data_IF_652013184384
#
_entry.id   IF_652013184384
#
_cell.length_a   1.000
_cell.length_b   1.000
_cell.length_c   1.000
_cell.angle_alpha   90.00
_cell.angle_beta   90.00
_cell.angle_gamma   90.00
#
_symmetry.space_group_name_H-M   'P 1'
#
loop_
_entity.id
_entity.type
_entity.pdbx_description
1 polymer ?
#
# COMPACT_ATOMS: atom_id res chain seq x y z
N UNK A 1 -6.02 32.27 -15.65
CA UNK A 1 -4.93 33.41 -14.90
C UNK A 1 -3.71 32.12 -14.28
N UNK A 2 -3.12 32.04 -14.81
CA UNK A 2 -2.11 30.86 -13.87
C UNK A 2 -0.84 31.88 -13.54
N UNK A 3 -0.66 31.71 -11.85
CA UNK A 3 0.34 31.81 -11.35
C UNK A 3 1.56 31.45 -11.03
N UNK A 4 2.42 31.62 -11.36
CA UNK A 4 3.69 30.93 -11.63
C UNK A 4 4.40 31.08 -10.07
N UNK A 5 4.72 30.46 -9.79
CA UNK A 5 5.31 30.31 -8.52
C UNK A 5 7.05 30.09 -8.83
N UNK A 6 7.66 31.30 -9.00
CA UNK A 6 9.60 30.78 -8.99
C UNK A 6 9.46 30.53 -8.30
N UNK A 7 10.02 28.74 -7.95
CA UNK A 7 10.90 28.63 -7.26
C UNK A 7 10.51 26.76 -7.40
N UNK A 8 12.00 26.03 -7.65
CA UNK A 8 11.90 25.16 -8.48
C UNK A 8 11.77 23.77 -7.23
N UNK A 9 10.77 23.79 -6.36
CA UNK A 9 10.36 22.73 -5.75
C UNK A 9 8.81 21.90 -5.99
N UNK A 10 9.01 20.68 -6.04
CA UNK A 10 8.03 19.81 -6.35
C UNK A 10 6.82 19.84 -5.75
N UNK A 11 6.15 20.90 -5.29
CA UNK A 11 5.08 21.33 -5.02
C UNK A 11 3.97 20.63 -4.63
N UNK A 12 4.05 19.58 -5.75
CA UNK A 12 3.17 18.76 -6.61
C UNK A 12 2.61 17.17 -5.35
N UNK A 13 3.99 16.59 -5.00
CA UNK A 13 4.08 15.76 -4.22
C UNK A 13 3.39 15.98 -2.53
N UNK A 14 4.04 17.24 -2.42
CA UNK A 14 3.33 17.85 -0.84
C UNK A 14 1.82 18.13 -0.81
N UNK A 15 1.37 19.06 -2.40
CA UNK A 15 -0.04 19.37 -2.48
C UNK A 15 -0.90 17.99 -2.11
N UNK A 16 0.04 16.85 -3.11
CA UNK A 16 -0.65 15.62 -2.79
C UNK A 16 -1.24 14.75 -1.42
N UNK A 17 0.09 15.05 -0.50
CA UNK A 17 -0.14 14.29 0.76
C UNK A 17 -0.95 15.30 1.40
N UNK A 18 -1.54 16.55 1.09
CA UNK A 18 -2.48 17.02 1.84
C UNK A 18 -3.47 17.54 1.12
N UNK A 19 -3.65 17.23 -0.01
CA UNK A 19 -5.13 17.06 -0.98
C UNK A 19 -5.82 15.76 -0.63
N UNK A 20 -4.90 14.64 -0.48
CA UNK A 20 -5.27 13.19 -0.20
C UNK A 20 -6.07 13.47 1.50
N UNK A 21 -5.20 14.00 2.10
CA UNK A 21 -5.89 14.26 4.01
C UNK A 21 -6.88 14.89 3.32
N UNK A 22 -6.81 16.09 3.10
CA UNK A 22 -8.34 16.99 2.84
C UNK A 22 -9.26 16.22 2.28
N UNK A 23 -9.63 15.54 1.15
CA UNK A 23 -10.08 14.92 0.65
C UNK A 23 -10.87 13.93 1.42
N UNK A 24 -9.99 12.59 2.81
CA UNK A 24 -10.33 12.19 3.43
C UNK A 24 -10.68 12.70 4.47
N UNK A 25 -10.62 14.20 5.14
CA UNK A 25 -11.09 14.49 6.32
C UNK A 25 -12.58 15.22 5.39
N UNK A 26 -12.91 15.72 4.58
CA UNK A 26 -14.27 16.16 4.04
C UNK A 26 -14.87 15.45 3.92
N UNK A 27 -14.64 14.33 2.82
CA UNK A 27 -15.23 13.39 2.11
C UNK A 27 -16.14 13.88 0.86
N UNK A 28 -15.71 14.92 0.63
CA UNK A 28 -16.48 15.83 -1.14
C UNK A 28 -15.73 15.09 -2.02
N UNK A 29 -15.63 14.19 -2.15
CA UNK A 29 -15.62 13.65 -3.52
C UNK A 29 -16.72 13.57 -4.76
N UNK A 30 -16.35 14.87 -5.31
CA UNK A 30 -17.35 14.97 -6.24
C UNK A 30 -17.58 14.14 -7.52
N UNK A 31 -19.02 13.32 -7.65
CA UNK A 31 -18.69 12.17 -8.21
C UNK A 31 -18.64 11.84 -9.73
N UNK A 32 -18.17 13.02 -10.31
CA UNK A 32 -17.92 13.20 -11.70
C UNK A 32 -16.49 12.45 -12.19
N UNK A 33 -15.55 11.77 -11.15
CA UNK A 33 -14.24 11.11 -11.21
C UNK A 33 -14.48 9.72 -11.57
N UNK A 34 -15.67 9.14 -10.78
CA UNK A 34 -15.56 7.80 -11.03
C UNK A 34 -16.72 7.35 -12.11
N UNK A 35 -16.55 6.22 -12.97
CA UNK A 35 -17.86 5.73 -13.62
C UNK A 35 -17.00 4.40 -13.90
N UNK A 36 -18.18 3.60 -14.30
CA UNK A 36 -19.61 2.86 -13.31
C UNK A 36 -19.46 2.01 -13.09
N UNK A 37 -19.08 1.80 -11.35
CA UNK A 37 -19.88 0.98 -10.57
C UNK A 37 -20.10 1.57 -9.33
N UNK A 38 -21.28 2.14 -8.91
CA UNK A 38 -21.54 2.50 -8.12
C UNK A 38 -21.05 2.52 -6.78
N UNK A 39 -20.11 3.08 -6.14
CA UNK A 39 -19.37 2.90 -4.98
C UNK A 39 -20.08 4.25 -4.57
N UNK A 40 -21.13 4.88 -3.89
CA UNK A 40 -21.68 6.05 -3.42
C UNK A 40 -20.69 6.29 -1.72
N UNK A 41 -19.55 6.66 -1.64
CA UNK A 41 -18.80 7.14 -0.32
C UNK A 41 -19.87 7.51 0.70
N UNK A 42 -20.93 8.43 -0.03
CA UNK A 42 -21.83 8.78 1.13
C UNK A 42 -22.59 8.13 2.03
N UNK A 43 -22.69 6.79 1.41
CA UNK A 43 -23.50 5.99 2.00
C UNK A 43 -22.81 4.79 3.53
N UNK A 44 -21.09 5.08 2.95
CA UNK A 44 -20.38 4.37 3.92
C UNK A 44 -20.43 5.45 5.14
N UNK A 45 -20.52 6.66 5.23
CA UNK A 45 -20.68 7.71 5.97
C UNK A 45 -21.76 7.39 7.33
N UNK A 46 -22.81 6.08 6.99
CA UNK A 46 -23.57 5.78 7.73
C UNK A 46 -23.31 4.89 8.74
N UNK A 47 -22.38 4.51 7.98
CA UNK A 47 -21.58 3.43 9.07
C UNK A 47 -20.33 3.56 10.81
N UNK A 48 -20.81 2.69 11.64
CA UNK A 48 -20.61 3.13 12.32
C UNK A 48 -19.06 4.05 12.89
N UNK A 49 -18.37 2.94 12.11
CA UNK A 49 -16.60 2.47 11.85
C UNK A 49 -15.90 3.89 10.91
N UNK A 50 -17.11 4.20 9.89
CA UNK A 50 -16.70 5.70 8.77
C UNK A 50 -16.21 6.54 9.99
N UNK A 51 -17.69 6.67 10.70
CA UNK A 51 -17.78 8.07 11.66
C UNK A 51 -16.82 8.27 12.24
N UNK A 52 -16.21 7.27 12.95
CA UNK A 52 -14.81 7.29 13.72
C UNK A 52 -13.85 7.10 13.25
N UNK A 53 -13.64 6.47 12.12
CA UNK A 53 -12.20 6.70 10.79
C UNK A 53 -12.17 8.34 10.80
N UNK A 54 -13.54 9.14 10.34
CA UNK A 54 -13.80 10.67 9.63
C UNK A 54 -12.88 11.44 11.07
N UNK A 55 -13.25 10.94 12.47
CA UNK A 55 -12.74 11.91 13.65
C UNK A 55 -11.43 11.40 13.85
N UNK A 56 -11.03 10.12 13.90
CA UNK A 56 -9.56 9.93 14.18
C UNK A 56 -8.31 10.70 13.21
N UNK A 57 -8.74 10.53 12.08
CA UNK A 57 -8.45 11.14 10.70
C UNK A 57 -8.55 12.65 11.07
N UNK A 58 -9.74 13.03 11.06
CA UNK A 58 -9.97 14.63 11.99
C UNK A 58 -8.48 15.11 12.20
N UNK A 59 -8.50 14.14 13.88
CA UNK A 59 -7.86 14.78 15.00
C UNK A 59 -6.45 14.44 14.49
N UNK A 60 -5.60 13.81 13.85
CA UNK A 60 -4.45 13.70 13.50
C UNK A 60 -4.02 14.69 12.35
N UNK A 61 -5.12 14.55 11.83
CA UNK A 61 -4.53 15.88 10.47
C UNK A 61 -4.57 17.50 11.22
N UNK A 62 -5.42 17.46 12.50
CA UNK A 62 -5.14 19.16 13.16
C UNK A 62 -4.00 18.98 13.88
N UNK A 63 -3.32 17.47 14.22
CA UNK A 63 -1.77 17.29 15.21
C UNK A 63 -0.94 17.76 13.99
N UNK A 64 -1.36 17.08 12.74
CA UNK A 64 -0.10 16.93 12.03
C UNK A 64 -0.11 18.66 11.29
N UNK A 65 -0.65 19.58 11.02
CA UNK A 65 -0.74 21.29 10.42
C UNK A 65 -0.28 21.80 11.67
N UNK A 66 -0.02 21.72 12.76
CA UNK A 66 0.35 22.31 14.07
C UNK A 66 -0.97 23.95 14.06
N UNK A 67 -2.02 23.66 13.51
CA UNK A 67 -2.88 24.32 13.87
C UNK A 67 -3.44 24.02 15.24
N UNK A 68 -2.81 25.45 15.79
CA UNK A 68 -3.37 25.55 17.43
C UNK A 68 -4.11 24.88 18.31
N UNK A 69 -4.00 23.61 18.24
CA UNK A 69 -4.17 23.11 20.28
C UNK A 69 -3.42 24.11 20.57
N UNK A 70 -3.53 25.62 20.66
CA UNK A 70 -2.71 26.20 21.34
C UNK A 70 -2.70 25.53 22.90
N UNK A 71 -2.03 25.72 23.85
CA UNK A 71 -1.70 24.82 25.14
C UNK A 71 -2.01 26.49 25.95
N UNK A 72 -3.40 26.52 25.70
CA UNK A 72 -4.37 27.77 26.65
C UNK A 72 -5.48 26.60 27.00
N UNK A 73 -5.76 26.13 28.20
CA UNK A 73 -6.63 25.07 28.99
C UNK A 73 -7.38 25.47 27.51
N UNK A 74 -7.97 23.76 27.05
CA UNK A 74 -9.01 23.23 26.98
C UNK A 74 -10.18 23.42 27.65
N UNK A 75 -11.20 24.17 27.44
CA UNK A 75 -12.20 24.36 28.29
C UNK A 75 -12.34 22.94 28.86
N UNK A 76 -13.06 23.25 30.05
CA UNK A 76 -13.36 21.57 30.76
C UNK A 76 -14.71 21.10 29.92
N UNK A 77 -15.74 21.37 28.99
CA UNK A 77 -16.33 21.59 27.91
C UNK A 77 -15.92 21.02 26.87
N UNK A 78 -14.89 21.03 26.44
CA UNK A 78 -13.84 20.56 25.26
C UNK A 78 -13.59 19.00 25.65
N UNK A 79 -12.80 19.20 26.73
CA UNK A 79 -11.92 17.82 27.28
C UNK A 79 -13.31 16.85 27.49
N UNK A 80 -14.25 17.24 28.30
CA UNK A 80 -15.46 16.32 28.47
C UNK A 80 -16.18 15.86 27.04
N UNK A 81 -16.70 17.00 26.21
CA UNK A 81 -17.00 16.60 25.25
C UNK A 81 -16.35 15.39 23.80
N UNK A 82 -14.82 15.92 24.24
CA UNK A 82 -14.31 14.95 23.61
C UNK A 82 -13.88 13.25 24.26
N UNK A 83 -13.89 13.35 26.05
CA UNK A 83 -14.09 12.12 26.76
C UNK A 83 -15.42 11.88 26.63
N UNK A 84 -16.75 12.37 26.51
CA UNK A 84 -18.04 12.22 26.00
C UNK A 84 -18.43 11.05 24.75
N UNK A 85 -17.37 12.03 24.00
CA UNK A 85 -17.30 11.32 22.71
C UNK A 85 -16.50 9.98 22.73
N UNK A 86 -15.27 9.89 23.16
CA UNK A 86 -14.99 8.86 23.16
C UNK A 86 -15.47 7.94 23.83
N UNK A 87 -15.90 7.59 25.10
CA UNK A 87 -16.59 7.00 25.68
C UNK A 87 -18.05 6.56 25.60
N UNK A 88 -18.51 7.54 24.56
CA UNK A 88 -20.10 7.12 23.64
C UNK A 88 -19.57 6.02 22.80
N UNK A 89 -18.56 5.99 21.92
CA UNK A 89 -18.00 5.48 20.57
C UNK A 89 -17.52 4.50 21.02
N UNK A 90 -16.92 3.93 22.13
CA UNK A 90 -16.00 2.98 22.79
C UNK A 90 -17.22 1.68 22.58
N UNK A 91 -18.00 1.91 22.98
CA UNK A 91 -19.39 0.81 22.79
C UNK A 91 -19.73 0.36 20.98
N UNK A 92 -19.31 1.37 20.32
CA UNK A 92 -19.99 1.20 19.22
C UNK A 92 -18.34 0.84 18.08
N UNK A 93 -17.49 0.63 18.73
CA UNK A 93 -16.70 -0.03 18.00
C UNK A 93 -16.04 -1.14 18.60
N UNK A 94 -16.60 -1.76 19.92
CA UNK A 94 -16.85 -2.90 20.08
C UNK A 94 -17.85 -3.88 19.77
N UNK A 95 -18.67 -3.57 19.39
CA UNK A 95 -20.13 -4.02 18.40
C UNK A 95 -19.53 -4.40 16.90
N UNK A 96 -18.51 -3.24 16.46
CA UNK A 96 -18.45 -3.23 15.00
C UNK A 96 -17.40 -4.37 14.96
N UNK A 97 -16.24 -4.89 15.84
CA UNK A 97 -15.55 -5.75 16.67
C UNK A 97 -15.69 -7.17 16.37
N UNK A 98 -16.85 -7.31 17.58
CA UNK A 98 -17.90 -8.02 18.06
C UNK A 98 -18.32 -8.60 16.70
N UNK A 99 -19.39 -8.33 15.67
CA UNK A 99 -19.51 -8.67 14.31
C UNK A 99 -18.64 -9.17 13.76
N UNK A 100 -17.55 -8.63 13.66
CA UNK A 100 -16.25 -8.70 12.43
C UNK A 100 -15.40 -10.43 13.18
N UNK A 101 -15.47 -10.42 14.27
CA UNK A 101 -15.09 -11.82 14.99
C UNK A 101 -16.26 -12.56 14.31
N UNK A 102 -17.60 -12.73 14.58
CA UNK A 102 -18.75 -13.53 14.21
C UNK A 102 -18.45 -14.18 12.78
N UNK A 103 -18.27 -13.20 11.59
CA UNK A 103 -17.82 -13.16 10.16
C UNK A 103 -16.79 -13.89 9.97
N UNK A 104 -15.20 -13.46 11.02
CA UNK A 104 -14.29 -14.53 11.05
C UNK A 104 -14.51 -15.97 11.36
N UNK A 105 -15.41 -16.06 12.56
CA UNK A 105 -16.12 -17.91 12.88
C UNK A 105 -16.52 -18.08 11.38
N UNK A 106 -17.65 -17.57 11.20
CA UNK A 106 -18.38 -17.83 9.86
C UNK A 106 -17.55 -18.56 8.64
N UNK A 107 -16.45 -17.79 8.42
CA UNK A 107 -15.82 -17.94 7.38
C UNK A 107 -14.60 -18.94 7.79
N UNK A 108 -14.17 -19.00 8.89
CA UNK A 108 -13.26 -20.32 9.02
C UNK A 108 -14.10 -21.92 9.36
N UNK A 109 -15.13 -21.39 9.98
CA UNK A 109 -15.90 -22.47 10.24
C UNK A 109 -16.76 -23.26 8.84
N UNK A 110 -17.30 -22.73 8.13
CA UNK A 110 -17.69 -22.81 6.59
C UNK A 110 -16.66 -23.14 5.56
N UNK A 111 -15.74 -22.41 5.73
CA UNK A 111 -14.99 -22.67 4.48
C UNK A 111 -13.49 -23.03 5.04
N UNK A 112 -12.82 -23.67 5.41
CA UNK A 112 -11.99 -24.53 6.35
C UNK A 112 -10.90 -25.13 5.34
N UNK A 113 -11.90 -26.01 4.25
CA UNK A 113 -11.44 -26.80 3.16
C UNK A 113 -10.69 -25.57 1.95
N UNK A 114 -10.97 -24.66 1.91
CA UNK A 114 -10.44 -23.75 1.28
C UNK A 114 -9.13 -22.88 1.42
N UNK A 115 -9.02 -23.19 3.20
CA UNK A 115 -7.82 -22.51 3.49
C UNK A 115 -6.59 -22.25 2.72
N UNK A 116 -5.82 -23.66 1.73
CA UNK A 116 -4.89 -23.70 1.18
C UNK A 116 -4.99 -22.24 -0.30
N UNK A 117 -6.42 -22.23 -0.63
CA UNK A 117 -6.55 -21.03 -1.58
C UNK A 117 -6.43 -20.02 -1.10
N UNK A 118 -7.58 -19.62 0.25
CA UNK A 118 -7.14 -17.88 0.39
C UNK A 118 -5.89 -17.78 1.55
N UNK A 119 -5.25 -18.86 1.56
CA UNK A 119 -3.63 -18.21 1.70
C UNK A 119 -2.95 -17.90 0.77
N UNK A 120 -2.90 -18.79 -0.41
CA UNK A 120 -2.30 -18.49 -1.50
C UNK A 120 -2.81 -17.12 -1.89
N UNK A 121 -4.00 -16.70 -2.26
CA UNK A 121 -4.46 -14.84 -2.28
C UNK A 121 -4.13 -14.22 -1.26
N UNK A 122 -3.91 -14.42 0.14
CA UNK A 122 -2.90 -13.95 0.95
C UNK A 122 -1.49 -13.65 0.39
N UNK A 123 -1.00 -14.23 -0.41
CA UNK A 123 0.41 -14.45 -0.82
C UNK A 123 -0.17 -13.36 -2.32
N UNK A 124 -0.96 -13.66 -2.96
CA UNK A 124 -1.27 -12.68 -4.22
C UNK A 124 -1.22 -11.25 -3.57
N UNK A 125 -1.73 -11.04 -2.55
CA UNK A 125 -2.00 -9.60 -2.47
C UNK A 125 -1.03 -9.29 -1.33
N UNK A 126 0.01 -9.97 -1.15
CA UNK A 126 1.19 -8.99 -0.52
C UNK A 126 1.99 -8.30 -1.40
N UNK A 127 2.55 -7.25 0.22
CA UNK A 127 3.33 -6.19 -1.22
C UNK A 127 4.52 -6.42 -2.05
N UNK A 128 5.26 -7.38 -1.04
CA UNK A 128 6.49 -8.20 -1.67
C UNK A 128 6.45 -8.12 -3.22
N UNK A 129 5.32 -9.08 -3.16
CA UNK A 129 5.08 -9.61 -4.45
C UNK A 129 5.15 -8.68 -5.71
N UNK A 130 4.90 -7.07 -5.37
CA UNK A 130 4.80 -6.01 -5.97
C UNK A 130 6.36 -6.01 -6.52
N UNK A 131 7.26 -5.76 -5.88
CA UNK A 131 8.62 -5.74 -6.07
C UNK A 131 9.25 -7.21 -6.79
N UNK A 132 8.63 -8.09 -6.64
CA UNK A 132 9.31 -9.23 -7.01
C UNK A 132 8.74 -9.41 -8.70
N UNK A 133 7.53 -9.25 -8.84
CA UNK A 133 6.81 -10.18 -9.30
C UNK A 133 6.16 -9.00 -10.71
N UNK A 134 5.56 -8.02 -10.01
CA UNK A 134 4.40 -7.29 -10.74
C UNK A 134 4.93 -5.84 -11.44
N UNK A 135 5.77 -5.37 -10.73
CA UNK A 135 6.90 -4.30 -11.50
C UNK A 135 7.78 -4.59 -12.41
N UNK A 136 8.64 -6.01 -11.74
CA UNK A 136 9.45 -6.71 -13.60
C UNK A 136 8.85 -6.92 -14.56
N UNK A 137 7.34 -7.27 -14.28
CA UNK A 137 6.86 -7.57 -15.82
C UNK A 137 6.24 -6.23 -16.27
N UNK A 138 6.04 -5.26 -15.36
CA UNK A 138 5.21 -4.33 -16.26
C UNK A 138 6.19 -3.09 -16.58
N UNK A 139 7.72 -3.35 -15.84
CA UNK A 139 8.56 -2.47 -16.21
C UNK A 139 8.76 -2.65 -17.35
N UNK A 140 9.14 -4.16 -18.09
CA UNK A 140 9.77 -4.72 -19.21
C UNK A 140 8.54 -4.40 -20.87
N UNK A 141 7.00 -4.45 -19.67
CA UNK A 141 6.16 -3.88 -21.17
C UNK A 141 6.34 -2.82 -21.38
N UNK A 142 6.11 -1.98 -19.97
CA UNK A 142 6.20 -0.62 -20.60
C UNK A 142 6.86 0.06 -19.44
N UNK A 143 8.00 0.76 -19.43
CA UNK A 143 8.84 1.80 -18.47
C UNK A 143 8.30 2.19 -17.60
N UNK A 144 7.36 3.21 -18.51
CA UNK A 144 6.67 4.50 -17.53
C UNK A 144 5.65 3.68 -16.78
N UNK A 145 4.95 2.35 -17.05
CA UNK A 145 4.00 1.85 -16.04
C UNK A 145 4.73 1.40 -14.96
N UNK A 146 5.96 0.60 -15.43
CA UNK A 146 6.59 0.44 -14.18
C UNK A 146 6.95 1.32 -13.24
N UNK A 147 7.64 2.49 -13.85
CA UNK A 147 8.24 3.38 -12.50
C UNK A 147 6.75 3.79 -11.44
N UNK A 148 5.63 4.23 -12.34
CA UNK A 148 4.13 4.63 -11.38
C UNK A 148 4.17 3.75 -10.88
N UNK A 149 4.45 2.52 -11.10
CA UNK A 149 3.56 1.36 -9.55
C UNK A 149 4.69 1.27 -8.48
N UNK A 150 6.44 1.34 -8.87
CA UNK A 150 7.07 1.76 -7.65
C UNK A 150 6.12 3.15 -6.82
N UNK A 151 6.07 3.84 -7.31
CA UNK A 151 6.02 5.33 -6.74
C UNK A 151 4.63 5.03 -5.96
N UNK A 152 4.18 4.30 -6.85
CA UNK A 152 2.48 4.39 -6.50
C UNK A 152 2.35 3.54 -4.62
N UNK A 153 3.02 1.84 -5.22
CA UNK A 153 3.42 0.97 -4.02
C UNK A 153 4.19 1.34 -2.48
N UNK A 154 5.04 2.54 -2.98
CA UNK A 154 5.84 3.50 -1.84
C UNK A 154 4.99 4.23 -1.12
N UNK A 155 4.47 5.20 -1.91
CA UNK A 155 3.68 6.43 -1.52
C UNK A 155 2.54 5.53 -0.75
N UNK A 156 1.87 4.83 -1.49
CA UNK A 156 0.68 4.03 -0.66
C UNK A 156 0.63 3.32 0.29
N UNK A 157 1.89 2.64 0.58
CA UNK A 157 2.44 1.78 1.25
C UNK A 157 2.77 3.35 2.83
N UNK A 158 3.60 4.11 2.42
CA UNK A 158 3.82 5.17 3.26
C UNK A 158 2.41 6.00 3.96
N UNK A 159 1.31 5.79 3.17
CA UNK A 159 -0.11 6.13 3.53
C UNK A 159 -0.34 5.60 4.97
N UNK A 160 -0.79 3.78 4.45
CA UNK A 160 -1.06 3.09 4.72
C UNK A 160 -0.46 2.89 6.52
N UNK A 161 1.38 3.50 6.35
CA UNK A 161 1.73 3.35 7.78
C UNK A 161 1.35 4.70 8.50
N UNK A 162 1.05 5.63 8.21
CA UNK A 162 0.95 7.12 8.64
C UNK A 162 -0.55 6.91 9.29
N UNK A 163 -1.40 6.11 8.66
CA UNK A 163 -3.27 5.88 9.13
C UNK A 163 -2.91 5.07 9.87
N UNK A 164 -2.12 3.82 9.83
CA UNK A 164 -1.88 2.52 11.20
C UNK A 164 -1.49 3.42 12.44
N UNK A 165 -1.06 4.10 12.25
CA UNK A 165 -0.44 5.03 13.43
C UNK A 165 -1.44 6.28 14.27
N UNK A 166 -1.94 6.85 13.38
CA UNK A 166 -3.44 7.49 13.33
C UNK A 166 -4.35 6.31 14.14
N UNK A 167 -4.98 5.56 13.37
CA UNK A 167 -6.34 4.83 13.56
C UNK A 167 -5.85 3.92 15.03
N UNK A 168 -5.01 3.56 15.50
CA UNK A 168 -4.80 2.78 16.16
C UNK A 168 -5.90 0.84 16.18
N UNK A 169 -5.98 0.55 14.95
CA UNK A 169 -6.88 -0.29 15.31
C UNK A 169 -6.51 -1.69 15.74
N UNK A 170 -7.20 -1.99 16.03
CA UNK A 170 -6.70 -3.46 16.78
C UNK A 170 -6.85 -4.90 15.62
N UNK A 171 -6.16 -5.78 16.36
CA UNK A 171 -6.24 -6.93 15.28
C UNK A 171 -7.31 -8.12 16.24
N UNK A 172 -8.11 -8.82 15.12
CA UNK A 172 -9.04 -9.75 15.94
C UNK A 172 -8.58 -11.04 16.65
N UNK A 173 -7.02 -11.37 16.59
CA UNK A 173 -6.41 -12.16 17.36
C UNK A 173 -6.32 -11.71 18.91
N UNK A 174 -5.62 -10.92 18.70
CA UNK A 174 -5.47 -9.85 20.40
C UNK A 174 -6.54 -9.08 20.87
N UNK A 175 -7.71 -8.82 20.11
CA UNK A 175 -8.65 -8.13 20.94
C UNK A 175 -9.64 -8.93 21.48
N UNK A 176 -9.44 -10.27 21.17
CA UNK A 176 -10.53 -10.77 21.72
C UNK A 176 -10.01 -11.63 22.88
N UNK A 177 -8.60 -11.44 22.97
CA UNK A 177 -8.11 -12.22 24.61
C UNK A 177 -8.43 -11.05 26.05
N UNK A 178 -8.60 -9.59 24.96
CA UNK A 178 -8.73 -8.45 25.85
C UNK A 178 -9.61 -7.68 26.26
N UNK A 179 -10.79 -8.02 25.39
CA UNK A 179 -11.88 -7.04 25.25
C UNK A 179 -12.90 -7.41 26.51
N UNK A 180 -13.93 -6.54 27.38
CA UNK A 180 -14.79 -7.09 27.86
C UNK A 180 -15.95 -7.25 27.80
N UNK A 181 -16.00 -6.97 26.22
CA UNK A 181 -17.35 -7.54 25.98
C UNK A 181 -18.47 -8.45 25.67
N UNK A 182 -17.34 -9.55 26.13
CA UNK A 182 -18.16 -10.69 26.22
C UNK A 182 -18.17 -11.42 27.86
N UNK A 183 -17.85 -10.63 29.05
CA UNK A 183 -18.06 -10.80 30.28
C UNK A 183 -19.12 -12.40 30.70
N UNK A 184 -18.01 -12.97 31.32
CA UNK A 184 -18.75 -14.66 31.39
C UNK A 184 -19.43 -15.72 30.44
N UNK A 185 -19.32 -14.80 29.03
CA UNK A 185 -19.50 -16.17 28.27
C UNK A 185 -18.38 -15.95 27.67
N UNK A 186 -18.32 -18.01 27.16
CA UNK A 186 -17.19 -18.54 26.36
C UNK A 186 -16.95 -17.90 25.19
N UNK A 187 -15.52 -17.10 25.45
CA UNK A 187 -15.14 -16.44 24.34
C UNK A 187 -14.91 -17.33 23.14
N UNK A 188 -15.63 -16.75 21.86
CA UNK A 188 -15.37 -16.94 20.62
C UNK A 188 -13.69 -17.55 20.14
N UNK A 189 -13.55 -18.99 19.48
CA UNK A 189 -12.50 -19.05 19.43
C UNK A 189 -11.96 -18.64 18.15
N UNK A 190 -11.08 -18.26 17.59
CA UNK A 190 -9.95 -18.02 16.16
C UNK A 190 -9.33 -18.60 16.28
N UNK A 191 -9.20 -19.27 15.06
CA UNK A 191 -7.71 -20.11 14.51
C UNK A 191 -6.69 -19.23 13.92
N UNK A 192 -5.54 -19.09 14.24
CA UNK A 192 -4.61 -18.59 14.20
C UNK A 192 -3.38 -19.46 12.72
N UNK A 193 -2.98 -19.11 12.47
CA UNK A 193 -2.03 -19.58 11.07
C UNK A 193 -0.54 -18.75 11.32
N UNK A 194 -0.06 -19.18 10.51
CA UNK A 194 1.63 -18.67 10.09
C UNK A 194 1.76 -17.38 9.78
N UNK A 195 1.03 -16.75 9.28
CA UNK A 195 0.73 -15.30 8.79
C UNK A 195 -0.45 -14.74 9.38
N UNK A 196 -0.93 -14.79 10.32
CA UNK A 196 -1.46 -14.45 11.35
C UNK A 196 -1.01 -13.49 12.32
N UNK A 197 0.39 -13.58 12.79
CA UNK A 197 0.56 -12.65 14.16
C UNK A 197 1.39 -11.53 13.01
N UNK A 198 0.97 -11.15 12.58
CA UNK A 198 1.69 -9.47 12.12
C UNK A 198 1.59 -8.21 13.09
N UNK A 199 2.86 -7.82 13.57
CA UNK A 199 3.55 -6.58 14.50
C UNK A 199 2.64 -5.64 14.43
N UNK A 200 2.45 -5.16 13.05
CA UNK A 200 1.62 -3.54 13.19
C UNK A 200 0.15 -3.25 13.62
N UNK A 201 -0.32 -2.01 13.97
CA UNK A 201 -1.51 -1.56 13.90
C UNK A 201 -2.37 -2.24 12.78
N UNK A 202 -3.77 -2.70 12.86
CA UNK A 202 -4.74 -3.40 12.17
C UNK A 202 -5.60 -2.42 11.18
N UNK A 203 -5.50 -1.48 11.11
CA UNK A 203 -6.34 -0.14 10.27
C UNK A 203 -5.53 0.47 9.71
N UNK A 204 -5.56 0.70 8.21
CA UNK A 204 -5.91 0.08 7.20
C UNK A 204 -5.28 -1.01 6.83
N UNK A 205 -6.00 -2.28 6.31
CA UNK A 205 -5.37 -3.30 5.71
C UNK A 205 -3.83 -3.55 4.99
N UNK A 206 -2.83 -3.24 5.31
CA UNK A 206 -1.93 -3.40 4.33
C UNK A 206 -1.88 -4.29 2.83
N UNK A 207 -1.97 -5.36 3.42
CA UNK A 207 -2.50 -6.22 1.99
C UNK A 207 -3.34 -5.64 0.91
N UNK A 208 -4.30 -5.22 1.50
CA UNK A 208 -5.78 -5.37 1.08
C UNK A 208 -5.50 -3.77 -0.10
N UNK A 209 -4.83 -2.81 1.00
CA UNK A 209 -4.48 -1.22 0.28
C UNK A 209 -2.92 -1.21 -0.76
N UNK A 210 -2.58 -2.19 -0.63
CA UNK A 210 -1.12 -2.19 -1.26
C UNK A 210 -1.39 -3.07 -2.62
N UNK A 211 -1.94 -4.45 -2.34
CA UNK A 211 -2.73 -4.81 -3.89
C UNK A 211 -3.71 -3.99 -4.67
N UNK A 212 -4.67 -3.40 -3.91
CA UNK A 212 -5.96 -3.05 -4.80
C UNK A 212 -5.07 -1.70 -5.46
N UNK A 213 -3.93 -1.46 -5.05
CA UNK A 213 -3.26 0.07 -5.39
C UNK A 213 -2.60 -0.48 -6.26
N UNK A 214 -1.76 -1.60 -6.97
CA UNK A 214 -0.62 -2.14 -7.68
C UNK A 214 -1.54 -2.94 -9.07
N UNK A 215 -3.11 -3.25 -8.41
CA UNK A 215 -3.83 -3.85 -9.69
C UNK A 215 -4.59 -2.54 -10.22
N UNK A 216 -5.07 -1.66 -9.80
CA UNK A 216 -5.29 -0.42 -10.06
C UNK A 216 -4.80 0.19 -11.60
N UNK A 217 -3.38 0.16 -11.18
CA UNK A 217 -2.41 0.85 -11.93
C UNK A 217 -2.26 -0.10 -12.85
N UNK A 218 -2.26 -1.71 -13.12
CA UNK A 218 -2.20 -2.22 -13.64
C UNK A 218 -3.33 -2.25 -14.56
N UNK A 219 -4.41 -2.42 -14.02
CA UNK A 219 -5.62 -2.30 -15.07
C UNK A 219 -6.38 -1.39 -15.63
N UNK A 220 -5.57 0.07 -15.30
CA UNK A 220 -5.86 1.18 -15.93
C UNK A 220 -5.49 1.34 -17.05
N UNK A 221 -3.77 0.65 -16.55
CA UNK A 221 -2.74 0.99 -18.04
C UNK A 221 -2.88 0.00 -18.77
N UNK A 222 -3.32 -1.00 -18.50
CA UNK A 222 -3.63 -2.29 -19.71
C UNK A 222 -5.34 -1.42 -20.46
N UNK A 223 -6.12 -0.93 -20.19
CA UNK A 223 -6.87 -0.21 -20.64
C UNK A 223 -6.44 0.95 -21.37
N UNK A 224 -5.89 1.43 -21.13
CA UNK A 224 -5.24 2.94 -21.68
C UNK A 224 -4.27 2.48 -23.07
N UNK A 225 -3.93 1.18 -23.04
CA UNK A 225 -3.07 0.29 -24.59
C UNK A 225 -3.68 0.04 -25.03
N UNK A 226 -5.03 -0.34 -24.76
CA UNK A 226 -6.02 -1.11 -25.74
C UNK A 226 -6.87 -0.15 -26.25
N UNK A 227 -7.00 1.63 -25.48
CA UNK A 227 -8.10 2.26 -26.17
C UNK A 227 -7.95 2.44 -27.91
N UNK A 228 -8.75 2.60 -28.13
CA UNK A 228 -9.25 2.61 -29.73
C UNK A 228 -9.05 3.99 -30.04
N UNK A 229 -8.15 3.92 -31.60
CA UNK A 229 -7.78 5.00 -32.27
C UNK A 229 -9.07 6.34 -32.25
N UNK A 230 -9.44 7.46 -32.15
CA UNK A 230 -10.34 7.93 -32.17
C UNK A 230 -10.90 8.63 -33.63
N UNK A 231 -9.77 7.74 -34.86
CA UNK A 231 -9.50 7.90 -35.74
C UNK A 231 -10.06 6.54 -36.60
N UNK A 232 -10.71 5.76 -35.21
CA UNK A 232 -11.10 4.56 -36.40
C UNK A 232 -11.75 3.91 -35.52
N UNK A 233 -13.14 4.45 -35.00
CA UNK A 233 -14.15 3.98 -34.05
C UNK A 233 -15.17 3.18 -34.72
N UNK A 234 -15.09 2.34 -35.21
CA UNK A 234 -16.17 1.54 -35.74
C UNK A 234 -17.19 0.83 -34.49
N UNK A 235 -17.90 0.37 -34.95
CA UNK A 235 -19.10 0.25 -33.65
C UNK A 235 -18.17 -1.18 -32.88
N UNK A 236 -18.08 -2.00 -33.73
CA UNK A 236 -17.48 -3.60 -33.75
C UNK A 236 -16.19 -3.12 -32.35
N UNK A 237 -15.25 -2.16 -32.70
CA UNK A 237 -14.18 -1.98 -32.00
C UNK A 237 -14.65 -1.00 -30.39
N UNK A 238 -15.75 -0.66 -30.53
CA UNK A 238 -16.10 0.22 -29.38
C UNK A 238 -16.48 -1.34 -28.63
N UNK A 239 -17.70 -1.73 -29.10
CA UNK A 239 -18.27 -2.92 -28.39
C UNK A 239 -17.16 -4.26 -27.80
N UNK A 240 -15.90 -4.19 -28.09
CA UNK A 240 -14.49 -5.34 -27.82
C UNK A 240 -14.13 -4.20 -26.93
N UNK A 241 -13.97 -2.97 -26.89
CA UNK A 241 -13.15 -2.47 -25.92
C UNK A 241 -13.72 -2.50 -24.28
N UNK A 242 -14.85 -1.80 -24.62
CA UNK A 242 -16.03 -2.29 -23.74
C UNK A 242 -16.14 -3.65 -22.70
N UNK A 243 -16.46 -4.50 -23.55
CA UNK A 243 -15.90 -6.45 -22.98
C UNK A 243 -14.68 -6.59 -22.49
N UNK A 244 -13.60 -5.99 -23.06
CA UNK A 244 -12.58 -6.08 -22.35
C UNK A 244 -12.29 -5.18 -21.25
N UNK A 245 -13.00 -3.95 -21.29
CA UNK A 245 -13.45 -3.28 -19.66
C UNK A 245 -13.81 -4.22 -18.75
N UNK A 246 -15.07 -4.61 -19.07
CA UNK A 246 -15.49 -5.09 -18.10
C UNK A 246 -15.07 -6.55 -17.45
N UNK A 247 -14.86 -7.28 -18.51
CA UNK A 247 -13.73 -8.24 -17.92
C UNK A 247 -12.72 -7.48 -16.97
N UNK A 248 -11.78 -6.74 -17.61
CA UNK A 248 -10.48 -6.56 -16.46
C UNK A 248 -11.22 -5.68 -15.75
N UNK A 249 -12.35 -5.41 -14.95
CA UNK A 249 -12.43 -4.81 -13.82
C UNK A 249 -13.30 -5.91 -13.12
N UNK A 250 -13.95 -7.23 -13.60
CA UNK A 250 -14.12 -8.23 -13.53
C UNK A 250 -12.85 -8.96 -12.50
N UNK A 251 -12.08 -9.19 -13.35
CA UNK A 251 -10.97 -10.05 -12.87
C UNK A 251 -10.21 -9.09 -11.63
N UNK A 252 -10.12 -7.97 -11.06
CA UNK A 252 -9.62 -6.38 -10.42
C UNK A 252 -10.68 -7.17 -9.34
N UNK A 253 -12.18 -6.93 -9.42
CA UNK A 253 -12.87 -7.58 -8.50
C UNK A 253 -12.46 -8.71 -7.31
N UNK A 254 -12.60 -10.22 -8.20
CA UNK A 254 -12.44 -11.21 -7.96
C UNK A 254 -11.34 -11.58 -6.77
N UNK A 255 -10.15 -11.07 -7.86
CA UNK A 255 -8.89 -10.60 -6.69
C UNK A 255 -8.74 -9.96 -5.66
N UNK A 256 -8.81 -8.81 -5.13
CA UNK A 256 -9.46 -8.03 -4.08
C UNK A 256 -10.39 -8.35 -3.58
N UNK A 257 -11.32 -9.06 -3.76
CA UNK A 257 -12.73 -9.13 -3.15
C UNK A 257 -12.02 -11.15 -2.17
N UNK A 258 -11.63 -11.52 -3.04
CA UNK A 258 -11.13 -12.86 -2.18
C UNK A 258 -8.97 -12.65 -1.77
N UNK A 259 -8.25 -11.39 -1.99
CA UNK A 259 -6.95 -10.98 -0.78
C UNK A 259 -8.44 -10.63 0.27
N UNK A 260 -9.50 -9.34 0.38
CA UNK A 260 -10.02 -9.51 1.29
C UNK A 260 -10.56 -10.57 2.62
N UNK A 261 -11.26 -11.13 1.91
CA UNK A 261 -11.18 -12.50 2.50
C UNK A 261 -10.78 -13.64 3.27
N UNK A 262 -9.11 -13.42 2.23
CA UNK A 262 -8.50 -14.15 2.77
C UNK A 262 -7.71 -13.61 4.18
N UNK A 263 -7.65 -12.21 4.15
CA UNK A 263 -7.02 -11.35 5.09
C UNK A 263 -7.95 -11.36 6.63
N UNK A 264 -9.54 -11.49 6.29
CA UNK A 264 -10.26 -12.11 7.10
C UNK A 264 -10.63 -13.15 7.75
N UNK A 265 -10.07 -14.08 7.15
CA UNK A 265 -10.59 -15.53 7.54
C UNK A 265 -9.58 -16.14 8.41
N UNK A 266 -7.94 -15.64 8.04
CA UNK A 266 -6.60 -15.76 8.85
C UNK A 266 -6.73 -15.09 10.02
N UNK A 267 -7.43 -14.36 10.85
CA UNK A 267 -8.16 -13.68 11.61
C UNK A 267 -7.16 -11.98 11.89
N UNK A 268 -6.43 -11.91 10.56
CA UNK A 268 -5.22 -11.17 10.76
C UNK A 268 -6.10 -9.42 10.72
N UNK A 269 -7.29 -9.74 9.92
CA UNK A 269 -7.84 -7.53 9.59
C UNK A 269 -9.78 -8.29 10.45
N UNK A 270 -10.03 -7.01 10.84
CA UNK A 270 -11.53 -6.76 10.66
C UNK A 270 -12.08 -6.64 9.18
N UNK A 271 -13.04 -6.81 8.91
CA UNK A 271 -13.96 -6.93 7.34
C UNK A 271 -14.08 -5.14 7.29
N UNK A 272 -14.41 -4.21 7.91
CA UNK A 272 -13.83 -2.98 8.18
C UNK A 272 -12.41 -2.36 7.66
N UNK A 273 -11.72 -2.62 8.23
CA UNK A 273 -10.37 -2.56 7.72
C UNK A 273 -9.31 -2.38 5.93
N UNK A 274 -10.00 -3.85 5.92
CA UNK A 274 -9.82 -5.08 4.51
C UNK A 274 -10.95 -3.69 3.25
N UNK A 275 -11.43 -3.22 3.80
CA UNK A 275 -12.74 -2.55 2.91
C UNK A 275 -12.11 -1.04 2.84
N UNK A 276 -11.63 -0.74 4.39
CA UNK A 276 -11.08 0.86 4.28
C UNK A 276 -9.39 0.62 2.93
N UNK A 277 -8.62 -0.27 3.29
CA UNK A 277 -7.45 -0.56 2.57
C UNK A 277 -7.67 -0.90 1.28
N UNK A 278 -8.82 -1.77 1.27
CA UNK A 278 -9.02 -1.23 -0.76
C UNK A 278 -9.29 0.17 -1.14
N UNK A 279 -10.43 0.49 -0.10
CA UNK A 279 -10.85 1.78 -1.30
C UNK A 279 -9.69 2.80 -1.13
N UNK A 280 -8.48 2.95 -0.02
CA UNK A 280 -7.62 3.64 0.10
C UNK A 280 -6.68 3.79 -0.76
N UNK A 281 -6.15 2.36 -1.58
CA UNK A 281 -5.61 2.18 -2.78
C UNK A 281 -5.80 2.23 -3.67
N UNK A 282 -6.78 1.67 -3.97
CA UNK A 282 -7.87 2.34 -4.98
C UNK A 282 -7.26 4.20 -5.54
N UNK A 283 -8.04 4.95 -4.17
CA UNK A 283 -7.98 6.52 -4.24
C UNK A 283 -6.38 6.89 -4.44
N UNK A 284 -5.30 6.16 -3.82
CA UNK A 284 -3.82 6.34 -4.35
C UNK A 284 -3.60 6.42 -5.15
N UNK A 285 -3.99 5.14 -6.01
CA UNK A 285 -3.59 4.98 -7.40
C UNK A 285 -4.13 5.66 -8.61
N UNK A 286 -5.48 6.29 -8.26
CA UNK A 286 -6.39 7.19 -9.17
C UNK A 286 -5.84 8.15 -9.17
N UNK A 287 -5.21 8.89 -7.55
CA UNK A 287 -4.87 10.63 -7.65
C UNK A 287 -3.56 10.33 -8.43
N UNK A 288 -3.06 9.11 -8.49
CA UNK A 288 -1.64 9.11 -9.50
C UNK A 288 -1.40 8.93 -10.44
N UNK A 289 -2.38 8.81 -11.27
CA UNK A 289 -2.83 8.86 -13.18
C UNK A 289 -3.05 10.20 -13.43
N UNK A 290 -3.41 11.01 -12.55
CA UNK A 290 -3.35 12.88 -12.94
C UNK A 290 -2.32 12.96 -12.83
N UNK A 291 -1.43 12.72 -12.03
CA UNK A 291 0.01 13.26 -12.30
C UNK A 291 1.22 12.75 -12.98
N UNK A 292 1.32 13.40 -14.38
CA UNK A 292 2.28 13.11 -15.59
C UNK A 292 3.59 13.07 -14.92
N UNK A 293 3.91 14.31 -14.10
CA UNK A 293 5.18 14.76 -13.56
C UNK A 293 6.50 13.95 -13.04
N UNK A 294 5.38 12.54 -12.78
CA UNK A 294 6.30 11.88 -11.69
C UNK A 294 7.33 10.58 -12.75
N UNK A 295 7.01 10.78 -14.32
CA UNK A 295 7.50 10.04 -14.93
C UNK A 295 9.16 10.56 -15.67
N UNK A 296 9.27 11.86 -14.93
CA UNK A 296 10.71 12.54 -15.96
C UNK A 296 11.12 12.89 -14.77
N UNK A 297 10.83 12.60 -13.39
CA UNK A 297 11.51 12.99 -12.50
C UNK A 297 13.02 13.11 -11.84
N UNK A 298 13.85 14.03 -12.16
CA UNK A 298 15.18 14.14 -11.80
C UNK A 298 15.76 13.22 -10.08
N UNK A 299 17.04 12.57 -10.53
CA UNK A 299 17.87 11.98 -9.19
C UNK A 299 17.29 13.08 -8.17
N UNK A 300 17.20 14.07 -8.11
CA UNK A 300 17.18 15.04 -7.27
C UNK A 300 15.67 15.21 -6.59
N UNK A 301 14.99 15.07 -7.62
CA UNK A 301 13.61 14.89 -7.09
C UNK A 301 13.46 13.25 -5.83
N UNK A 302 13.79 12.36 -6.60
CA UNK A 302 13.56 11.09 -5.67
C UNK A 302 14.36 11.33 -4.00
N UNK A 303 15.60 11.95 -4.40
CA UNK A 303 16.50 12.30 -3.20
C UNK A 303 15.42 12.44 -1.86
N UNK A 304 14.78 13.85 -2.67
CA UNK A 304 14.36 14.92 -1.68
C UNK A 304 12.83 14.19 -1.17
N UNK A 305 11.90 13.18 -2.18
CA UNK A 305 10.86 12.64 -1.81
C UNK A 305 11.20 11.66 -0.81
N UNK A 306 12.85 11.28 -0.79
CA UNK A 306 13.36 10.21 0.14
C UNK A 306 13.33 10.65 1.53
N UNK A 307 13.84 11.65 1.41
CA UNK A 307 13.77 12.29 2.71
C UNK A 307 12.86 13.05 3.38
N UNK A 308 12.02 13.45 2.76
CA UNK A 308 10.74 14.24 2.98
C UNK A 308 9.64 12.77 3.55
N UNK A 309 9.49 11.61 3.38
CA UNK A 309 8.82 11.07 3.45
C UNK A 309 9.71 10.25 4.70
N UNK A 310 10.72 10.15 5.03
CA UNK A 310 11.70 9.65 6.08
C UNK A 310 11.48 10.94 7.27
N UNK A 311 11.66 11.93 6.84
CA UNK A 311 11.63 13.10 7.91
C UNK A 311 10.06 12.96 8.36
N UNK A 312 9.40 13.32 7.85
CA UNK A 312 7.61 13.39 8.27
C UNK A 312 7.23 11.56 8.89
N UNK A 313 7.54 10.95 8.55
CA UNK A 313 7.35 9.74 9.47
C UNK A 313 8.23 9.56 10.95
N UNK A 314 9.41 9.90 10.87
CA UNK A 314 9.88 10.20 12.16
C UNK A 314 9.64 11.30 13.16
N UNK A 315 9.39 12.79 12.41
CA UNK A 315 9.12 13.58 12.83
C UNK A 315 7.10 13.25 13.75
N UNK A 316 6.65 12.81 13.17
CA UNK A 316 5.27 12.46 13.52
C UNK A 316 5.43 11.00 14.61
N UNK A 317 6.53 9.81 14.51
CA UNK A 317 6.58 8.75 15.41
C UNK A 317 6.64 9.64 16.62
N UNK A 318 7.97 10.78 16.38
CA UNK A 318 8.53 11.65 17.55
C UNK A 318 7.74 12.32 18.20
N UNK A 319 6.40 12.95 17.40
CA UNK A 319 5.34 13.58 18.22
C UNK A 319 3.85 12.99 18.79
N UNK A 320 4.03 11.59 18.24
CA UNK A 320 2.84 10.85 18.35
C UNK A 320 3.63 10.21 20.31
N UNK A 321 5.31 9.61 20.28
CA UNK A 321 5.87 9.47 21.39
C UNK A 321 5.88 10.62 22.28
N UNK A 322 6.15 12.07 22.19
CA UNK A 322 5.71 13.60 23.14
C UNK A 322 4.56 13.09 23.66
N UNK A 323 3.58 12.72 22.90
CA UNK A 323 1.93 12.74 23.80
C UNK A 323 1.89 11.47 24.62
N UNK A 324 2.77 10.75 24.89
CA UNK A 324 2.67 9.62 25.78
C UNK A 324 2.08 8.41 25.22
N UNK A 325 2.05 8.68 23.66
CA UNK A 325 1.22 7.17 23.14
C UNK A 325 2.21 6.60 22.70
N UNK A 326 2.47 5.36 23.02
CA UNK A 326 3.11 4.26 22.85
C UNK A 326 3.30 3.67 21.50
N UNK A 327 3.74 3.83 20.35
CA UNK A 327 3.66 3.22 19.29
C UNK A 327 3.90 1.17 19.21
N UNK A 328 4.67 1.17 20.28
CA UNK A 328 5.16 -0.26 19.62
C UNK A 328 4.17 -1.02 20.67
N UNK A 329 2.80 -0.79 21.17
CA UNK A 329 1.51 -1.07 21.69
C UNK A 329 1.44 -2.42 21.10
N UNK A 330 1.48 -2.38 19.70
CA UNK A 330 0.98 -3.11 18.84
C UNK A 330 1.82 -4.25 18.71
N UNK A 331 3.17 -4.62 18.73
CA UNK A 331 4.36 -5.40 19.10
C UNK A 331 4.30 -5.97 20.25
N UNK A 332 4.01 -5.64 21.51
CA UNK A 332 3.94 -6.01 22.77
C UNK A 332 2.80 -6.81 22.64
N UNK A 333 1.32 -6.58 22.12
CA UNK A 333 0.57 -7.50 21.65
C UNK A 333 0.50 -8.43 20.91
N UNK A 334 0.89 -8.42 20.13
CA UNK A 334 1.45 -9.30 18.93
C UNK A 334 2.26 -10.69 19.86
N UNK A 335 3.53 -10.41 20.38
CA UNK A 335 4.09 -11.34 21.26
C UNK A 335 3.44 -11.51 22.25
N UNK A 336 2.56 -11.14 22.65
CA UNK A 336 1.20 -11.28 24.16
C UNK A 336 0.82 -12.55 23.85
N UNK A 337 0.21 -12.70 22.37
CA UNK A 337 -1.40 -13.46 22.38
C UNK A 337 -1.02 -13.88 20.73
N UNK A 338 0.46 -14.23 20.53
CA UNK A 338 0.48 -15.19 18.76
C UNK A 338 0.64 -16.31 19.77
N UNK A 339 -0.33 -17.26 19.08
CA UNK A 339 0.21 -18.81 19.40
C UNK A 339 1.69 -19.59 19.14
N UNK A 340 1.97 -18.76 18.34
CA UNK A 340 3.73 -19.14 17.62
C UNK A 340 4.76 -18.37 17.99
N UNK A 341 5.51 -18.17 18.96
CA UNK A 341 6.37 -16.61 18.85
C UNK A 341 7.30 -16.82 17.19
N UNK A 342 7.49 -18.00 16.84
CA UNK A 342 8.09 -17.88 15.28
C UNK A 342 7.35 -17.66 14.11
N UNK A 343 6.02 -17.39 14.49
CA UNK A 343 5.22 -16.72 13.41
C UNK A 343 5.45 -14.72 13.66
N UNK A 344 5.96 -14.42 14.35
CA UNK A 344 6.06 -12.84 14.60
C UNK A 344 7.34 -12.47 14.00
N UNK A 345 7.05 -11.86 12.18
CA UNK A 345 7.81 -11.41 12.12
C UNK A 345 8.49 -10.16 11.65
N UNK A 346 9.63 -10.08 12.32
CA UNK A 346 10.33 -8.21 12.55
C UNK A 346 10.37 -7.44 10.79
N UNK A 347 10.31 -8.20 9.95
CA UNK A 347 9.84 -7.56 8.35
C UNK A 347 8.54 -7.06 8.33
N UNK A 348 7.73 -7.35 9.36
CA UNK A 348 6.34 -6.62 9.05
C UNK A 348 6.07 -5.29 10.43
N UNK A 349 7.14 -4.94 10.58
CA UNK A 349 6.86 -3.95 11.81
C UNK A 349 6.74 -2.65 10.91
N UNK A 350 6.54 -1.61 11.14
CA UNK A 350 6.13 -0.17 10.48
C UNK A 350 7.19 0.24 10.04
N UNK A 351 8.69 0.26 11.10
CA UNK A 351 10.19 0.73 10.53
C UNK A 351 10.32 0.10 9.20
N UNK A 352 10.61 -1.13 9.17
CA UNK A 352 11.21 -2.07 8.47
C UNK A 352 10.55 -2.29 6.64
N UNK A 353 8.80 -1.51 7.04
CA UNK A 353 8.37 -1.22 6.23
C UNK A 353 9.11 0.21 5.07
N UNK A 354 9.04 1.17 6.44
CA UNK A 354 9.26 2.23 5.36
C UNK A 354 10.88 2.33 5.16
N UNK A 355 11.41 1.44 5.74
CA UNK A 355 12.93 1.67 5.33
C UNK A 355 13.11 0.80 4.02
N UNK A 356 12.81 -0.05 3.74
CA UNK A 356 11.86 -0.97 2.28
C UNK A 356 11.69 -0.03 1.21
N UNK A 357 10.47 0.80 1.65
CA UNK A 357 9.60 1.90 0.48
C UNK A 357 11.07 2.83 0.12
N UNK A 358 11.76 3.23 1.27
CA UNK A 358 12.65 4.10 1.22
C UNK A 358 14.02 3.80 -0.25
N UNK A 359 14.17 2.25 0.31
CA UNK A 359 15.35 1.75 -0.32
C UNK A 359 14.71 1.44 -2.11
N UNK A 360 13.61 1.04 -2.06
CA UNK A 360 13.03 0.92 -3.61
C UNK A 360 13.16 2.11 -3.86
N UNK A 361 12.74 3.11 -3.18
CA UNK A 361 12.77 4.84 -4.13
C UNK A 361 13.41 5.04 -5.12
N UNK A 362 14.69 4.95 -3.93
CA UNK A 362 16.17 5.54 -4.03
C UNK A 362 16.33 4.34 -4.78
N UNK A 363 16.47 3.37 -5.19
CA UNK A 363 17.04 2.32 -6.13
C UNK A 363 16.28 2.67 -7.67
N UNK A 364 15.48 3.42 -7.27
CA UNK A 364 14.49 3.07 -8.74
C UNK A 364 15.09 4.67 -9.25
N UNK A 365 15.13 5.58 -8.41
CA UNK A 365 15.69 7.31 -8.57
C UNK A 365 17.44 6.51 -9.35
N UNK A 366 18.18 5.99 -8.73
CA UNK A 366 19.37 5.61 -9.55
C UNK A 366 19.48 5.14 -10.53
N UNK A 367 18.42 3.98 -10.51
CA UNK A 367 18.59 3.24 -12.20
C UNK A 367 18.05 4.35 -13.17
N UNK A 368 16.94 4.65 -12.75
CA UNK A 368 16.19 5.54 -14.06
C UNK A 368 17.09 7.17 -14.76
N UNK A 369 18.09 6.86 -13.57
CA UNK A 369 19.39 8.34 -14.12
C UNK A 369 20.26 7.54 -14.38
N UNK A 370 20.42 6.47 -14.20
CA UNK A 370 21.80 5.47 -14.69
C UNK A 370 22.23 5.86 -16.02
N UNK A 371 23.72 5.78 -16.64
CA UNK A 371 24.26 5.66 -18.23
C UNK A 371 23.91 4.39 -18.24
N UNK A 372 23.52 3.27 -17.44
CA UNK A 372 23.53 2.01 -17.88
C UNK A 372 22.03 2.16 -18.63
N UNK A 373 20.66 2.66 -17.67
CA UNK A 373 19.74 2.21 -18.53
C UNK A 373 19.39 3.21 -19.96
N UNK A 374 20.10 4.45 -19.88
CA UNK A 374 20.06 5.34 -21.05
C UNK A 374 20.66 4.31 -22.35
N UNK A 375 21.62 3.75 -22.12
CA UNK A 375 22.45 2.73 -22.90
C UNK A 375 21.62 1.90 -23.69
N UNK A 376 20.88 1.29 -22.56
CA UNK A 376 20.07 -0.01 -23.12
C UNK A 376 18.43 0.24 -23.12
N UNK A 377 17.96 0.80 -22.44
CA UNK A 377 16.71 0.63 -22.41
C UNK A 377 16.09 2.09 -23.03
N UNK A 378 16.77 2.75 -23.23
CA UNK A 378 16.35 4.27 -24.11
C UNK A 378 17.44 4.04 -25.51
N UNK A 379 17.61 2.78 -25.97
CA UNK A 379 18.95 2.02 -26.95
C UNK A 379 17.51 1.90 -28.01
N UNK A 380 17.87 1.66 -29.60
CA UNK A 380 16.90 1.41 -30.80
C UNK A 380 16.76 -0.60 -29.94
N UNK A 381 17.44 -1.43 -29.79
CA UNK A 381 17.18 -2.98 -29.51
C UNK A 381 16.02 -2.59 -28.14
N UNK A 382 15.73 -1.56 -27.15
CA UNK A 382 14.99 -1.81 -25.95
C UNK A 382 13.36 -2.45 -26.61
N UNK A 383 12.66 -2.16 -28.12
CA UNK A 383 11.92 -2.77 -28.28
C UNK A 383 11.29 -3.54 -28.93
N UNK A 384 12.46 -4.34 -28.92
CA UNK A 384 12.42 -5.85 -29.69
C UNK A 384 11.98 -6.85 -28.90
N UNK A 385 10.74 -7.59 -28.97
CA UNK A 385 10.11 -8.43 -28.03
C UNK A 385 11.38 -9.69 -27.38
N UNK A 386 12.57 -9.60 -28.66
CA UNK A 386 13.49 -10.63 -27.82
C UNK A 386 14.01 -10.26 -26.30
N UNK A 387 14.46 -8.79 -26.56
CA UNK A 387 15.18 -8.19 -25.80
C UNK A 387 14.11 -8.13 -23.83
N UNK A 388 12.98 -7.72 -24.23
CA UNK A 388 12.39 -7.73 -23.45
C UNK A 388 11.69 -9.19 -22.39
N UNK A 389 11.91 -9.94 -23.60
CA UNK A 389 11.66 -11.22 -22.74
C UNK A 389 12.56 -11.93 -22.38
N UNK A 390 13.91 -11.88 -23.16
CA UNK A 390 15.32 -11.70 -22.06
C UNK A 390 15.34 -11.13 -20.71
N UNK A 391 15.05 -9.72 -20.37
CA UNK A 391 14.98 -8.97 -19.77
C UNK A 391 14.04 -9.50 -18.65
N UNK A 392 13.05 -9.62 -18.76
CA UNK A 392 11.80 -10.35 -18.10
C UNK A 392 12.57 -11.66 -17.23
N UNK A 393 12.67 -13.03 -17.79
CA UNK A 393 13.46 -13.91 -17.94
C UNK A 393 14.46 -13.99 -16.60
N UNK A 394 15.55 -13.03 -17.18
CA UNK A 394 16.63 -12.61 -16.58
C UNK A 394 16.54 -12.40 -14.86
N UNK A 395 15.51 -11.35 -14.82
CA UNK A 395 14.81 -10.41 -13.97
C UNK A 395 13.99 -11.60 -12.73
N UNK A 396 13.34 -11.93 -13.67
CA UNK A 396 12.61 -12.94 -12.73
C UNK A 396 13.25 -14.58 -12.15
N UNK A 397 14.14 -14.67 -12.87
CA UNK A 397 15.43 -15.53 -12.32
C UNK A 397 16.27 -14.97 -10.92
N UNK A 398 17.03 -13.96 -11.43
CA UNK A 398 17.49 -13.16 -10.78
C UNK A 398 16.63 -12.58 -9.14
N UNK A 399 15.10 -12.59 -9.16
CA UNK A 399 14.84 -12.18 -7.85
C UNK A 399 14.15 -13.29 -6.82
N UNK A 400 14.37 -14.47 -7.45
CA UNK A 400 14.10 -15.89 -7.28
C UNK A 400 15.24 -16.42 -6.26
N UNK A 401 16.12 -16.03 -6.94
CA UNK A 401 18.00 -16.40 -6.19
C UNK A 401 17.97 -15.22 -5.33
N UNK A 402 17.97 -14.16 -5.49
CA UNK A 402 17.57 -13.42 -4.82
C UNK A 402 17.47 -13.40 -3.28
N UNK A 403 15.88 -13.86 -3.19
CA UNK A 403 15.09 -13.97 -2.16
C UNK A 403 15.88 -15.45 -1.22
N UNK A 404 16.80 -16.26 -1.77
CA UNK A 404 17.32 -17.22 -1.09
C UNK A 404 18.49 -16.50 -0.06
N UNK A 405 18.85 -15.83 0.04
CA UNK A 405 19.44 -14.61 0.68
C UNK A 405 18.90 -14.53 1.68
N UNK A 406 19.44 -15.62 2.86
CA UNK A 406 18.81 -14.81 4.42
C UNK A 406 19.45 -13.60 4.92
N UNK A 407 18.91 -12.79 5.87
CA UNK A 407 19.07 -11.57 6.64
C UNK A 407 19.64 -12.02 7.85
N UNK A 408 20.78 -11.22 8.36
CA UNK A 408 21.17 -11.15 9.78
C UNK A 408 20.17 -10.81 10.84
N UNK A 409 19.79 -11.44 11.25
CA UNK A 409 18.53 -10.65 11.92
C UNK A 409 19.47 -9.97 13.87
N UNK A 410 20.30 -10.47 14.47
CA UNK A 410 20.57 -10.61 15.67
C UNK A 410 21.32 -8.90 15.99
N UNK A 411 21.17 -8.29 15.08
CA UNK A 411 21.57 -6.34 15.24
C UNK A 411 20.17 -5.68 14.75
N UNK A 412 19.73 -4.94 15.44
CA UNK A 412 18.26 -4.15 14.68
C UNK A 412 19.15 -2.99 14.04
N UNK A 413 20.08 -2.28 14.33
CA UNK A 413 20.76 -1.26 13.07
C UNK A 413 20.88 -1.81 11.69
N UNK A 414 21.65 -2.96 11.75
CA UNK A 414 22.09 -4.15 10.74
C UNK A 414 21.37 -4.23 9.90
N UNK A 415 20.00 -4.96 10.35
CA UNK A 415 18.90 -5.55 10.06
C UNK A 415 18.48 -4.26 9.38
N UNK A 416 18.09 -3.18 9.27
CA UNK A 416 17.50 -1.81 8.82
C UNK A 416 18.25 -1.73 7.29
N UNK A 417 19.26 -1.62 7.88
CA UNK A 417 20.18 -1.02 6.76
C UNK A 417 20.29 -1.92 5.60
N UNK A 418 20.78 -3.33 6.03
CA UNK A 418 20.47 -4.32 5.00
C UNK A 418 19.43 -4.25 4.01
N UNK A 419 17.95 -4.01 5.00
CA UNK A 419 16.73 -4.09 4.11
C UNK A 419 16.81 -2.70 3.58
N UNK A 420 17.12 -1.89 3.82
CA UNK A 420 17.39 -0.72 2.70
C UNK A 420 18.28 -1.05 1.38
N UNK A 421 19.40 -1.71 1.45
CA UNK A 421 20.35 -2.27 0.84
C UNK A 421 19.55 -3.13 -0.38
N UNK A 422 18.58 -4.10 0.25
CA UNK A 422 17.98 -4.83 -0.18
C UNK A 422 16.97 -4.79 -1.26
N UNK A 423 16.18 -4.01 -0.53
CA UNK A 423 15.27 -3.25 -1.25
C UNK A 423 15.68 -2.31 -2.39
N UNK A 424 16.95 -1.68 -2.42
CA UNK A 424 17.44 -0.52 -3.62
C UNK A 424 18.18 -1.46 -4.39
N UNK A 425 18.34 -2.31 -4.01
CA UNK A 425 18.99 -2.99 -5.30
C UNK A 425 17.87 -4.06 -6.20
N UNK A 426 16.74 -4.22 -5.60
CA UNK A 426 15.50 -4.67 -6.44
C UNK A 426 15.47 -3.73 -7.81
N UNK A 427 15.24 -2.77 -7.38
CA UNK A 427 14.87 -1.58 -8.44
C UNK A 427 15.81 -1.42 -9.73
N UNK A 428 17.19 -1.16 -8.74
CA UNK A 428 18.39 -1.12 -9.32
C UNK A 428 18.66 -1.92 -10.59
N UNK A 429 18.54 -3.39 -10.13
CA UNK A 429 18.46 -4.58 -10.84
C UNK A 429 17.60 -4.61 -12.00
N UNK A 430 16.62 -4.75 -11.78
CA UNK A 430 15.60 -4.46 -12.96
C UNK A 430 15.36 -3.94 -13.53
N UNK A 431 15.50 -2.56 -13.58
CA UNK A 431 15.65 -1.03 -14.39
C UNK A 431 17.26 -0.86 -15.04
N UNK A 432 18.34 -0.76 -14.69
CA UNK A 432 19.42 -0.31 -14.88
C UNK A 432 20.84 -2.12 -15.81
N UNK A 433 20.75 -2.52 -14.21
CA UNK A 433 21.80 -3.55 -14.40
C UNK A 433 21.59 -5.11 -15.39
N UNK A 434 20.10 -5.57 -15.21
CA UNK A 434 20.00 -6.80 -15.48
C UNK A 434 19.81 -6.46 -17.20
N UNK A 435 19.00 -5.19 -17.66
CA UNK A 435 18.73 -5.19 -19.08
C UNK A 435 19.98 -4.25 -19.88
N UNK A 436 21.38 -3.73 -19.34
CA UNK A 436 22.47 -3.34 -19.71
C UNK A 436 22.86 -4.62 -19.80
N UNK A 437 23.52 -5.16 -18.91
CA UNK A 437 23.66 -6.82 -19.68
C UNK A 437 23.29 -7.89 -20.91
N UNK A 438 22.15 -7.59 -20.41
CA UNK A 438 21.38 -8.11 -21.82
C UNK A 438 21.49 -7.27 -23.11
N UNK A 439 21.37 -6.17 -23.01
CA UNK A 439 21.91 -5.39 -24.30
C UNK A 439 23.53 -5.86 -24.59
N UNK A 440 24.31 -6.11 -23.65
CA UNK A 440 25.43 -6.58 -24.14
C UNK A 440 25.84 -7.43 -24.85
N UNK A 441 24.85 -8.44 -24.36
CA UNK A 441 24.72 -10.05 -24.70
C UNK A 441 24.30 -9.92 -26.30
N UNK A 442 23.07 -9.66 -26.68
CA UNK A 442 22.59 -9.06 -27.95
C UNK A 442 24.06 -8.29 -28.51
N UNK A 443 24.55 -7.21 -28.39
CA UNK A 443 25.09 -6.41 -28.54
C UNK A 443 26.42 -7.15 -29.52
N UNK A 444 26.66 -8.04 -28.57
CA UNK A 444 27.99 -8.75 -29.28
C UNK A 444 27.43 -10.07 -30.54
N UNK A 445 26.78 -10.55 -30.37
CA UNK A 445 26.04 -11.53 -30.94
C UNK A 445 26.18 -10.66 -32.78
N UNK A 446 25.61 -9.59 -32.80
CA UNK A 446 25.70 -8.77 -34.35
C UNK A 446 27.32 -8.52 -34.16
N UNK A 447 28.11 -8.27 -33.81
CA UNK A 447 29.70 -7.76 -34.44
C UNK A 447 30.18 -9.19 -34.99
N UNK A 448 29.65 -10.47 -34.37
CA UNK A 448 29.94 -11.88 -34.68
C UNK A 448 29.32 -12.76 -36.27
N UNK A 449 27.90 -11.64 -36.44
CA UNK A 449 27.22 -12.11 -37.65
C UNK A 449 27.70 -11.15 -38.57
#
# INVERSE_FOLDING_TARGET
MVCKTSNGYPAEVQTVSVTFLKMLSSCDLETHYFTPFWFNLKSLQLLPWCSWMIYNVRLGYKTILGVNVVHGALTGAEEAAVALGHTARKPQMDFVYSSGVLVIQHLQENYREYHDFLNYMSTVGDPRNIFSVYFPLWFHLSHTVGIKMIWVAVIGDWFNLIFKWILFGQRPYWWIQETHFYNNDSFPHLEQFHITCETGPGNPSGHAMGSSCVWYVMITSALNFSRPSSTVTSVQSSQRFCLLKSCLWMVFWIIQISVCISRVFIATHFPHQVVLGLLAGMLVAEVFDHIPSLYNASLKAYLHTNIFLFCVAVGFYLLLQSMDINLLWSVTKAKKWCANPDWIHLDTSPFAGLVRNLGALFGLGLAVNSQMFIQSCKGKNAYKSRFKLMCVTATLTSLKLYDLIKMPTHTELLFYILSFCKSASVPFGVVAVIPYFVHLLIGDERKLA
#
